data_IF_869905109467
#
_entry.id   IF_869905109467
#
_cell.length_a   1.000
_cell.length_b   1.000
_cell.length_c   1.000
_cell.angle_alpha   90.00
_cell.angle_beta   90.00
_cell.angle_gamma   90.00
#
_symmetry.space_group_name_H-M   'P 1'
#
loop_
_entity.id
_entity.type
_entity.pdbx_description
1 polymer ?
#
# COMPACT_ATOMS: atom_id res chain seq x y z
N UNK A 1 -12.06 12.00 14.90
CA UNK A 1 -12.90 12.50 13.31
C UNK A 1 -13.59 11.73 12.76
N UNK A 2 -14.77 12.26 12.60
CA UNK A 2 -15.75 11.33 11.91
C UNK A 2 -15.71 11.07 10.20
N UNK A 3 -15.31 9.92 9.18
CA UNK A 3 -15.18 10.24 8.09
C UNK A 3 -16.10 9.11 7.24
N UNK A 4 -16.28 9.36 5.88
CA UNK A 4 -17.15 8.36 5.50
C UNK A 4 -17.08 6.95 5.49
N UNK A 5 -18.21 5.85 5.62
CA UNK A 5 -18.01 5.01 5.94
C UNK A 5 -17.81 4.17 4.29
N UNK A 6 -16.84 2.84 4.09
CA UNK A 6 -16.52 2.61 3.32
C UNK A 6 -16.77 0.98 3.14
N UNK A 7 -17.68 0.62 2.67
CA UNK A 7 -18.51 -0.77 2.78
C UNK A 7 -17.69 -2.18 2.52
N UNK A 8 -16.75 -2.01 1.60
CA UNK A 8 -15.92 -3.03 0.85
C UNK A 8 -15.03 -3.46 2.10
N UNK A 9 -14.66 -3.12 3.12
CA UNK A 9 -13.78 -3.53 4.30
C UNK A 9 -12.54 -3.54 3.45
N UNK A 10 -11.85 -4.14 4.39
CA UNK A 10 -9.97 -3.87 4.20
C UNK A 10 -9.33 -4.92 2.84
N UNK A 11 -8.42 -4.39 1.90
CA UNK A 11 -7.70 -5.23 1.25
C UNK A 11 -7.11 -6.21 1.95
N UNK A 12 -6.95 -5.75 2.98
CA UNK A 12 -5.73 -7.32 4.12
C UNK A 12 -6.84 -8.24 3.76
N UNK A 13 -8.04 -8.34 4.30
CA UNK A 13 -8.92 -9.48 4.08
C UNK A 13 -9.12 -9.93 2.58
N UNK A 14 -9.17 -9.47 1.82
CA UNK A 14 -9.37 -9.96 0.58
C UNK A 14 -7.62 -10.73 0.46
N UNK A 15 -7.20 -9.58 0.63
CA UNK A 15 -5.03 -11.08 0.45
C UNK A 15 -5.37 -11.78 1.21
N UNK A 16 -5.45 -11.82 2.54
CA UNK A 16 -5.69 -13.33 3.32
C UNK A 16 -6.67 -14.15 3.00
N UNK A 17 -8.01 -14.07 2.39
CA UNK A 17 -8.83 -15.11 1.72
C UNK A 17 -8.41 -15.75 0.85
N UNK A 18 -7.71 -15.12 -0.34
CA UNK A 18 -7.19 -15.35 -1.88
C UNK A 18 -5.70 -15.83 -1.47
N UNK A 19 -5.24 -15.59 -0.43
CA UNK A 19 -3.23 -16.06 -0.20
C UNK A 19 -2.48 -14.92 -0.65
N UNK A 20 -3.05 -14.77 -1.71
CA UNK A 20 -2.11 -13.81 -2.66
C UNK A 20 -2.90 -13.27 -3.78
N UNK A 21 -2.81 -11.82 -4.85
CA UNK A 21 -3.46 -11.58 -5.75
C UNK A 21 -2.75 -12.20 -6.89
N UNK A 22 -3.33 -12.26 -7.87
CA UNK A 22 -2.76 -12.63 -9.58
C UNK A 22 -2.19 -11.37 -9.96
N UNK A 23 -1.11 -11.51 -11.06
CA UNK A 23 -0.66 -10.72 -11.84
C UNK A 23 -1.50 -9.44 -12.24
N UNK A 24 -2.76 -9.66 -12.56
CA UNK A 24 -4.19 -8.29 -12.92
C UNK A 24 -4.37 -7.63 -11.95
N UNK A 25 -4.58 -8.04 -10.57
CA UNK A 25 -5.52 -7.96 -9.61
C UNK A 25 -4.50 -6.90 -8.75
N UNK A 26 -3.08 -7.31 -8.80
CA UNK A 26 -1.97 -6.64 -7.81
C UNK A 26 -1.08 -5.46 -8.84
N UNK A 27 -1.67 -5.22 -10.04
CA UNK A 27 -1.56 -4.25 -10.71
C UNK A 27 -2.53 -3.70 -11.07
N UNK A 28 -3.56 -3.70 -11.34
CA UNK A 28 -4.91 -2.91 -10.69
C UNK A 28 -4.66 -1.98 -9.53
N UNK A 29 -4.49 -2.38 -8.52
CA UNK A 29 -4.84 -1.82 -6.99
C UNK A 29 -3.48 -1.39 -6.78
N UNK A 30 -2.02 -1.81 -7.61
CA UNK A 30 -0.80 -0.95 -7.36
C UNK A 30 -0.88 0.43 -8.48
N UNK A 31 -1.57 0.63 -9.46
CA UNK A 31 -1.63 1.64 -10.25
C UNK A 31 -2.98 3.02 -9.20
N UNK A 32 -3.94 2.40 -8.67
CA UNK A 32 -4.43 3.39 -8.11
C UNK A 32 -3.81 3.68 -7.07
N UNK A 33 -3.38 2.70 -6.27
CA UNK A 33 -2.20 3.41 -5.05
C UNK A 33 -1.24 4.39 -5.71
N UNK A 34 -0.68 4.16 -6.96
CA UNK A 34 0.57 4.94 -7.42
C UNK A 34 -0.09 6.66 -7.68
N UNK A 35 -1.68 6.78 -8.15
CA UNK A 35 -1.96 7.74 -8.31
C UNK A 35 -2.71 8.53 -7.02
N UNK A 36 -2.82 7.43 -5.80
CA UNK A 36 -3.30 8.05 -4.58
C UNK A 36 -1.68 8.87 -3.77
N UNK A 37 -0.69 8.06 -3.99
CA UNK A 37 0.29 8.48 -3.86
C UNK A 37 1.40 9.89 -4.19
N UNK A 38 1.14 9.60 -5.62
CA UNK A 38 1.45 11.07 -6.48
C UNK A 38 0.58 12.02 -6.38
N UNK A 39 -0.67 11.78 -5.54
CA UNK A 39 -1.29 12.98 -5.43
C UNK A 39 -1.40 13.76 -3.78
N UNK A 40 -1.18 12.67 -2.96
CA UNK A 40 -0.33 13.02 -1.56
C UNK A 40 1.02 14.10 -1.37
N UNK A 41 1.73 13.53 -2.41
CA UNK A 41 3.21 14.27 -2.73
C UNK A 41 3.26 15.61 -3.58
N UNK A 42 2.13 15.75 -4.24
CA UNK A 42 1.83 17.34 -4.87
C UNK A 42 1.17 18.02 -3.86
N UNK A 43 0.76 17.40 -2.91
CA UNK A 43 0.16 19.03 -1.73
C UNK A 43 1.50 18.27 -0.11
N UNK A 44 2.14 18.04 -0.65
CA UNK A 44 3.59 18.00 0.17
C UNK A 44 3.36 17.12 1.46
N UNK A 45 2.02 15.97 1.33
CA UNK A 45 1.99 15.27 2.41
C UNK A 45 2.50 13.74 2.77
N UNK A 46 3.34 13.21 2.92
CA UNK A 46 3.69 12.19 3.08
C UNK A 46 2.74 11.38 3.93
N UNK A 47 2.44 10.05 3.33
CA UNK A 47 1.59 9.37 4.10
C UNK A 47 1.95 8.25 5.24
N UNK A 48 3.18 7.61 4.93
CA UNK A 48 3.97 6.95 6.19
C UNK A 48 3.34 5.65 6.65
N UNK A 49 2.32 5.56 6.26
CA UNK A 49 1.41 4.02 7.00
C UNK A 49 0.84 3.32 5.70
N UNK A 50 1.47 3.26 4.97
CA UNK A 50 0.65 2.08 3.41
C UNK A 50 1.12 0.74 4.06
N UNK A 51 -0.26 -0.06 4.49
CA UNK A 51 -0.46 -1.56 3.87
C UNK A 51 -1.44 -2.03 3.72
N UNK A 52 -1.82 -2.71 3.91
CA UNK A 52 -2.99 -3.22 3.18
C UNK A 52 -4.60 -3.41 3.85
N UNK A 53 -4.20 -3.35 5.12
CA UNK A 53 -4.98 -2.60 6.75
C UNK A 53 -5.41 -1.40 6.46
N UNK A 54 -4.70 -0.67 6.06
CA UNK A 54 -5.44 0.74 5.91
C UNK A 54 -5.69 1.38 4.33
N UNK A 55 -5.94 0.14 3.46
CA UNK A 55 -6.56 0.50 1.97
C UNK A 55 -8.35 -0.29 1.97
N UNK A 56 -8.84 0.32 1.96
CA UNK A 56 -10.37 -0.40 2.19
C UNK A 56 -11.04 -0.10 0.44
N UNK A 57 -11.69 -1.05 0.28
CA UNK A 57 -12.20 -0.84 -1.24
C UNK A 57 -13.73 -0.37 -0.96
N UNK A 58 -14.23 0.11 -1.74
CA UNK A 58 -15.68 1.08 -1.64
C UNK A 58 -16.51 0.07 -2.48
N UNK A 59 -17.62 0.50 -2.76
CA UNK A 59 -19.00 -0.77 -3.10
C UNK A 59 -18.56 -0.75 -4.44
N UNK A 60 -17.60 -0.06 -4.91
CA UNK A 60 -17.46 -0.36 -6.71
C UNK A 60 -16.39 -1.50 -6.82
N UNK A 61 -15.43 -1.35 -5.93
CA UNK A 61 -13.83 -1.99 -5.31
C UNK A 61 -12.77 -1.25 -6.34
N UNK A 62 -13.12 -0.19 -6.24
CA UNK A 62 -11.94 1.44 -6.43
C UNK A 62 -11.03 1.49 -4.48
N UNK A 63 -9.76 1.39 -4.59
CA UNK A 63 -9.68 1.88 -3.07
C UNK A 63 -9.75 2.92 -2.77
N UNK A 64 -9.85 3.06 -1.54
CA UNK A 64 -9.52 4.17 -0.51
C UNK A 64 -8.82 4.15 0.45
N UNK A 65 -7.66 5.29 0.58
CA UNK A 65 -6.55 5.15 1.71
C UNK A 65 -7.53 6.04 3.02
N UNK A 66 -7.24 4.78 3.96
CA UNK A 66 -7.82 5.75 4.90
C UNK A 66 -6.65 5.60 6.07
N UNK A 67 -6.76 5.92 7.85
CA UNK A 67 -5.89 6.11 8.58
C UNK A 67 -4.66 6.90 7.92
N UNK A 68 -5.03 8.51 8.67
CA UNK A 68 -4.01 9.28 7.87
C UNK A 68 -3.44 9.50 9.60
N UNK A 69 -3.00 9.18 10.60
CA UNK A 69 -2.58 9.66 11.50
C UNK A 69 -0.95 9.54 11.56
N UNK A 70 -0.81 9.09 10.92
CA UNK A 70 0.88 9.37 10.38
C UNK A 70 1.12 10.43 9.17
N UNK A 71 -0.13 10.87 8.89
CA UNK A 71 0.55 11.34 7.23
C UNK A 71 0.92 12.89 8.15
N UNK A 72 1.99 13.19 7.51
CA UNK A 72 2.52 14.62 7.86
C UNK A 72 3.21 15.76 6.21
N UNK A 73 2.49 17.37 6.61
CA UNK A 73 3.08 17.95 5.28
C UNK A 73 4.51 17.76 5.80
N UNK A 74 5.32 17.99 4.78
CA UNK A 74 6.55 17.79 4.79
C UNK A 74 7.41 19.02 3.48
N UNK A 75 7.71 19.90 4.20
CA UNK A 75 8.36 20.57 2.56
C UNK A 75 10.27 20.02 2.48
N UNK A 76 10.95 19.59 3.86
CA UNK A 76 11.80 19.04 3.77
C UNK A 76 11.35 17.50 4.10
N UNK A 77 11.96 17.60 5.41
CA UNK A 77 12.61 16.14 6.24
C UNK A 77 12.13 16.30 7.59
N UNK A 78 11.52 14.77 7.80
CA UNK A 78 11.02 14.39 9.55
C UNK A 78 11.71 13.46 10.07
N UNK A 79 11.90 13.42 11.54
CA UNK A 79 12.24 12.31 12.12
C UNK A 79 11.76 11.33 12.72
N UNK A 80 10.59 11.83 12.81
CA UNK A 80 9.63 10.44 14.07
C UNK A 80 9.41 9.18 13.26
N UNK A 81 10.10 7.69 14.10
CA UNK A 81 10.11 6.56 13.68
C UNK A 81 8.66 6.41 14.28
N UNK A 82 7.85 5.97 12.54
CA UNK A 82 6.57 5.57 13.28
C UNK A 82 5.91 4.61 11.72
N UNK A 83 4.95 3.81 11.65
CA UNK A 83 4.60 2.84 10.56
C UNK A 83 4.89 1.59 11.18
N UNK A 84 4.16 0.53 10.26
CA UNK A 84 4.47 -0.65 10.58
C UNK A 84 5.73 -1.80 10.37
N UNK A 85 6.52 -2.01 11.32
CA UNK A 85 7.81 -2.66 11.05
C UNK A 85 8.24 -3.46 9.56
N UNK A 86 7.47 -4.02 9.27
CA UNK A 86 7.65 -4.74 7.82
C UNK A 86 7.52 -4.14 6.75
N UNK A 87 7.02 -2.86 7.22
CA UNK A 87 6.66 -1.53 5.63
C UNK A 87 7.90 -0.22 5.69
N UNK A 88 8.37 -0.62 7.27
CA UNK A 88 9.24 0.58 7.46
C UNK A 88 10.52 0.82 6.40
N UNK A 89 10.95 1.80 5.69
CA UNK A 89 12.20 2.48 4.65
C UNK A 89 13.46 2.07 6.17
N UNK A 90 14.78 2.00 5.11
CA UNK A 90 15.85 1.47 5.94
C UNK A 90 16.26 3.03 6.21
N UNK A 91 16.06 4.04 5.90
CA UNK A 91 16.37 5.65 6.07
C UNK A 91 15.40 5.95 7.45
N UNK A 92 14.57 5.68 7.49
CA UNK A 92 13.41 5.38 8.95
C UNK A 92 13.90 4.63 10.28
N UNK A 93 14.23 3.59 9.83
CA UNK A 93 14.79 2.89 10.73
C UNK A 93 16.48 3.20 11.02
N UNK A 94 17.23 3.66 10.17
CA UNK A 94 18.29 4.27 10.54
C UNK A 94 18.07 5.84 11.48
N UNK A 95 17.17 6.46 11.40
CA UNK A 95 17.29 7.84 12.07
C UNK A 95 17.67 8.79 11.35
N UNK A 96 18.09 8.51 10.00
CA UNK A 96 18.52 9.49 8.72
C UNK A 96 17.72 10.90 8.35
N UNK A 97 16.18 10.97 8.87
CA UNK A 97 15.56 11.84 8.66
C UNK A 97 14.81 11.39 6.99
N UNK A 98 14.28 11.84 6.76
CA UNK A 98 12.77 11.04 5.95
C UNK A 98 12.30 11.74 5.25
N UNK A 99 11.95 11.61 3.70
CA UNK A 99 11.03 12.07 3.20
C UNK A 99 9.60 11.14 2.50
N UNK A 100 9.33 11.93 0.92
CA UNK A 100 8.38 11.11 0.18
C UNK A 100 8.67 9.97 -0.05
N UNK A 101 10.08 9.60 -0.33
CA UNK A 101 10.67 8.49 -0.67
C UNK A 101 10.23 7.06 -0.06
N UNK A 102 9.54 6.95 1.32
CA UNK A 102 9.51 6.11 2.03
C UNK A 102 7.96 5.28 1.57
N UNK A 103 6.98 6.18 1.39
CA UNK A 103 5.67 5.49 0.59
C UNK A 103 6.61 5.12 -0.59
N UNK A 104 7.13 5.61 -1.65
CA UNK A 104 7.70 4.40 -2.52
C UNK A 104 8.17 3.45 -2.49
N UNK A 105 8.83 3.25 -0.88
CA UNK A 105 9.56 2.02 -0.22
C UNK A 105 8.30 1.31 0.35
N UNK A 106 7.58 1.16 0.80
CA UNK A 106 6.15 0.84 1.08
C UNK A 106 5.32 0.49 -0.11
N UNK A 107 5.07 0.89 -1.11
CA UNK A 107 4.48 0.30 -2.20
C UNK A 107 5.38 -0.73 -2.55
N UNK A 108 6.88 -0.82 -2.67
CA UNK A 108 7.45 -2.01 -2.83
C UNK A 108 7.10 -3.03 -2.68
N UNK A 109 6.94 -2.82 -0.86
CA UNK A 109 6.82 -3.89 0.36
C UNK A 109 5.69 -4.55 -0.31
N UNK A 110 4.34 -3.29 -0.22
CA UNK A 110 3.11 -3.56 -0.65
C UNK A 110 3.01 -4.73 -2.31
N UNK A 111 3.56 -4.18 -2.78
CA UNK A 111 3.41 -5.44 -4.28
C UNK A 111 3.80 -6.56 -4.11
N UNK A 112 5.05 -6.65 -2.99
CA UNK A 112 5.41 -8.03 -3.04
C UNK A 112 4.63 -9.08 -2.33
N UNK A 113 3.61 -8.07 -1.32
CA UNK A 113 2.97 -9.09 -0.14
C UNK A 113 1.72 -9.18 -0.83
N UNK A 114 1.12 -8.42 -1.66
CA UNK A 114 -0.22 -8.70 -2.77
C UNK A 114 0.11 -9.94 -3.58
N UNK A 115 1.03 -9.82 -3.82
CA UNK A 115 2.09 -11.48 -5.21
C UNK A 115 2.27 -12.22 -4.53
N UNK A 116 3.18 -12.21 -3.16
CA UNK A 116 3.58 -13.15 -2.86
C UNK A 116 2.46 -14.41 -1.68
N UNK A 117 1.77 -13.44 -0.96
CA UNK A 117 0.99 -13.65 0.47
C UNK A 117 1.57 -13.67 1.81
N UNK A 118 2.85 -12.21 1.47
CA UNK A 118 3.62 -12.58 2.60
C UNK A 118 5.00 -11.33 2.43
N UNK A 119 4.97 -10.46 3.29
CA UNK A 119 6.06 -9.53 3.07
C UNK A 119 7.37 -9.83 2.53
N UNK A 120 8.20 -9.42 2.00
CA UNK A 120 9.59 -9.66 1.86
C UNK A 120 10.52 -9.46 2.87
N UNK A 121 10.31 -8.98 3.47
CA UNK A 121 10.87 -9.03 5.15
C UNK A 121 10.52 -8.94 6.43
N UNK A 122 10.27 -10.32 6.92
CA UNK A 122 9.78 -10.74 8.32
C UNK A 122 10.89 -11.62 9.19
N UNK A 123 10.09 -11.83 10.46
CA UNK A 123 10.90 -12.17 11.54
C UNK A 123 10.13 -12.12 12.65
N UNK A 124 10.36 -12.94 13.56
CA UNK A 124 9.56 -13.39 14.60
C UNK A 124 9.55 -11.80 15.77
N UNK A 125 10.72 -11.40 15.92
CA UNK A 125 10.78 -9.76 16.40
C UNK A 125 10.97 -8.88 15.48
N UNK A 126 10.94 -7.33 16.03
CA UNK A 126 11.18 -6.12 15.09
C UNK A 126 12.45 -6.03 14.65
N UNK A 127 13.33 -6.55 15.56
CA UNK A 127 15.08 -6.56 15.14
C UNK A 127 15.31 -7.11 14.17
N UNK A 128 14.77 -8.60 14.22
CA UNK A 128 15.18 -9.39 12.91
C UNK A 128 14.48 -8.63 11.88
N UNK A 129 13.11 -8.15 11.96
CA UNK A 129 12.65 -7.19 10.76
C UNK A 129 13.67 -6.48 10.14
N UNK A 130 14.50 -5.54 11.03
CA UNK A 130 15.12 -4.61 10.86
C UNK A 130 16.62 -4.97 10.10
N UNK A 131 17.15 -5.64 10.96
CA UNK A 131 18.16 -6.24 10.51
C UNK A 131 18.18 -6.75 8.57
N UNK A 132 16.78 -7.59 8.67
CA UNK A 132 16.54 -7.55 6.84
C UNK A 132 16.82 -6.89 6.05
N UNK A 133 15.93 -5.31 6.74
CA UNK A 133 15.49 -4.76 5.78
C UNK A 133 16.85 -3.89 5.37
N UNK A 134 17.53 -3.77 6.46
CA UNK A 134 18.99 -2.94 6.34
C UNK A 134 19.67 -3.68 5.19
N UNK A 135 19.82 -4.84 5.52
CA UNK A 135 20.75 -6.07 4.51
C UNK A 135 19.91 -6.09 3.03
N UNK A 136 19.05 -5.21 2.76
CA UNK A 136 18.21 -5.30 1.92
C UNK A 136 18.01 -6.81 0.41
N UNK A 137 18.51 -7.94 1.07
CA UNK A 137 18.27 -8.74 0.56
C UNK A 137 16.85 -9.52 0.01
N UNK A 138 16.25 -9.81 -1.06
CA UNK A 138 14.92 -10.29 -1.11
C UNK A 138 15.10 -11.55 -1.96
N UNK A 139 14.25 -12.21 -1.31
CA UNK A 139 14.10 -13.85 -1.55
C UNK A 139 12.91 -13.68 -2.41
N UNK A 140 13.36 -14.02 -3.94
CA UNK A 140 11.87 -13.59 -4.57
C UNK A 140 11.26 -15.27 -5.09
N UNK A 141 10.15 -15.30 -4.51
CA UNK A 141 9.24 -16.39 -5.42
C UNK A 141 8.90 -17.10 -6.81
N UNK A 142 9.42 -18.17 -7.53
CA UNK A 142 9.77 -18.18 -8.25
C UNK A 142 8.44 -17.68 -9.08
N UNK A 143 7.28 -18.12 -8.99
CA UNK A 143 5.81 -17.63 -9.86
C UNK A 143 5.86 -16.16 -9.77
N UNK A 144 6.48 -14.85 -9.71
CA UNK A 144 6.77 -13.87 -9.69
C UNK A 144 7.39 -13.10 -11.27
N UNK A 145 6.17 -12.38 -11.69
CA UNK A 145 6.62 -12.35 -13.49
C UNK A 145 8.10 -11.54 -13.16
N UNK A 146 9.34 -11.61 -13.82
CA UNK A 146 10.27 -11.04 -14.24
C UNK A 146 10.27 -9.28 -14.19
N UNK A 147 9.37 -8.55 -14.90
CA UNK A 147 9.38 -7.10 -14.54
C UNK A 147 8.48 -6.71 -13.33
N UNK A 148 7.80 -7.57 -12.71
CA UNK A 148 7.67 -7.42 -11.26
C UNK A 148 8.83 -7.65 -10.20
N UNK A 149 9.43 -8.47 -10.44
CA UNK A 149 10.62 -8.49 -9.54
C UNK A 149 11.22 -7.69 -9.87
N UNK A 150 11.78 -6.88 -11.25
CA UNK A 150 12.56 -5.48 -11.42
C UNK A 150 12.28 -4.55 -10.99
N UNK A 151 11.08 -4.16 -11.17
CA UNK A 151 9.88 -3.06 -10.09
C UNK A 151 10.18 -3.13 -8.53
N UNK A 152 10.24 -4.12 -8.14
CA UNK A 152 10.30 -4.27 -6.66
C UNK A 152 11.86 -4.25 -6.42
N UNK A 153 12.57 -4.52 -7.26
CA UNK A 153 14.15 -3.89 -7.07
C UNK A 153 14.43 -2.55 -6.93
N UNK A 154 13.86 -1.94 -7.55
CA UNK A 154 14.32 -0.67 -7.99
C UNK A 154 13.65 0.47 -7.23
N UNK A 155 12.14 -0.45 -6.63
CA UNK A 155 11.33 0.33 -5.10
C UNK A 155 11.90 0.24 -3.70
N UNK A 156 12.67 -1.26 -3.73
CA UNK A 156 13.29 -1.32 -2.40
C UNK A 156 14.43 -1.93 -2.38
N UNK A 157 15.09 -0.47 -3.21
CA UNK A 157 16.76 -0.10 -3.00
C UNK A 157 17.11 1.03 -1.88
N UNK A 158 18.00 0.05 -0.82
CA UNK A 158 18.60 0.95 0.23
C UNK A 158 19.04 2.04 0.28
N UNK A 159 19.52 2.69 -0.58
CA UNK A 159 20.11 4.27 -1.19
C UNK A 159 18.54 4.84 -1.80
N UNK A 160 18.09 5.67 -1.01
CA UNK A 160 16.77 6.36 -1.71
C UNK A 160 16.98 7.34 -2.41
N UNK A 161 18.60 8.15 -3.02
CA UNK A 161 18.53 8.28 -4.16
C UNK A 161 18.73 7.95 -5.63
N UNK A 162 18.61 6.70 -5.27
CA UNK A 162 18.38 5.57 -6.63
C UNK A 162 16.79 5.10 -6.44
N UNK A 163 16.42 5.01 -5.65
CA UNK A 163 14.77 4.60 -5.55
C UNK A 163 14.14 5.13 -6.62
N UNK A 164 13.30 4.65 -7.41
CA UNK A 164 12.24 4.83 -8.10
C UNK A 164 10.84 5.58 -7.17
N UNK A 165 10.71 6.72 -8.02
CA UNK A 165 9.40 7.34 -7.31
C UNK A 165 10.43 8.59 -6.77
N UNK A 166 11.79 8.47 -6.31
CA UNK A 166 12.26 9.44 -5.64
C UNK A 166 13.44 10.13 -6.64
N UNK A 167 13.26 10.05 -7.79
CA UNK A 167 14.57 10.15 -8.82
C UNK A 167 13.86 11.91 -9.88
N UNK A 168 14.57 12.39 -10.63
CA UNK A 168 14.12 13.54 -11.31
C UNK A 168 12.38 13.62 -11.57
N UNK A 169 12.39 12.25 -12.64
CA UNK A 169 10.77 12.16 -12.42
C UNK A 169 9.56 12.19 -11.51
N UNK A 170 9.96 11.25 -10.27
CA UNK A 170 9.38 11.67 -9.40
C UNK A 170 8.29 10.12 -9.73
N UNK A 171 7.09 10.18 -9.68
CA UNK A 171 6.20 9.44 -9.78
C UNK A 171 6.03 8.63 -10.98
N UNK A 172 6.70 9.56 -12.13
CA UNK A 172 6.45 8.99 -13.66
C UNK A 172 7.51 7.86 -13.87
N UNK A 173 8.45 8.12 -13.43
CA UNK A 173 9.33 6.84 -12.97
C UNK A 173 9.08 5.29 -12.83
N UNK A 174 8.22 5.46 -12.13
CA UNK A 174 7.25 4.37 -11.01
C UNK A 174 6.31 3.80 -12.39
N UNK A 175 5.25 5.23 -13.19
CA UNK A 175 4.15 4.92 -14.25
C UNK A 175 5.01 4.07 -15.23
N UNK A 176 6.23 4.81 -15.54
CA UNK A 176 6.79 3.90 -16.78
C UNK A 176 7.58 2.85 -17.04
N UNK A 177 6.88 1.83 -16.03
CA UNK A 177 7.93 0.83 -15.34
C UNK A 177 7.47 -0.24 -15.97
N UNK A 178 8.15 -1.11 -16.99
CA UNK A 178 7.24 -2.12 -18.35
C UNK A 178 6.46 -2.95 -17.32
N UNK A 179 6.25 -3.33 -15.99
CA UNK A 179 5.29 -3.75 -15.24
C UNK A 179 3.89 -3.15 -15.64
N UNK A 180 3.82 -1.64 -15.85
CA UNK A 180 2.55 -0.91 -16.11
C UNK A 180 2.40 -0.81 -17.34
N UNK A 181 2.93 -1.21 -18.45
CA UNK A 181 2.86 -0.90 -19.87
C UNK A 181 1.61 -0.89 -20.11
N UNK A 182 0.82 -1.64 -19.92
CA UNK A 182 -0.82 -1.85 -20.11
C UNK A 182 -1.58 -0.77 -19.66
N UNK A 183 -1.26 -0.23 -18.43
CA UNK A 183 -2.08 0.65 -17.31
C UNK A 183 -2.12 2.22 -18.73
N UNK A 184 -4.13 2.58 -18.47
CA UNK A 184 -3.67 3.53 -19.42
C UNK A 184 -3.96 5.26 -18.09
N UNK A 185 -2.62 5.73 -17.69
CA UNK A 185 -3.06 6.28 -16.09
C UNK A 185 -3.90 7.34 -16.25
N UNK A 186 -4.69 7.63 -17.73
CA UNK A 186 -5.65 8.86 -17.40
C UNK A 186 -6.75 8.25 -16.68
N UNK A 187 -7.32 6.90 -17.47
CA UNK A 187 -8.30 6.26 -16.85
C UNK A 187 -8.59 6.14 -15.23
N UNK A 188 -7.33 6.19 -14.84
CA UNK A 188 -6.80 5.22 -13.82
C UNK A 188 -7.79 6.43 -12.68
N UNK A 189 -7.30 7.88 -12.55
CA UNK A 189 -8.18 8.79 -11.77
C UNK A 189 -9.14 9.03 -12.20
N UNK A 190 -9.81 9.02 -13.23
CA UNK A 190 -11.43 8.69 -13.61
C UNK A 190 -11.96 7.65 -13.12
N UNK A 191 -11.40 6.46 -12.30
CA UNK A 191 -11.97 5.54 -12.33
C UNK A 191 -13.10 4.26 -13.23
N UNK A 192 -12.36 4.47 -14.77
CA UNK A 192 -12.54 4.30 -15.49
C UNK A 192 -11.98 2.62 -15.77
N UNK A 193 -11.03 1.86 -14.99
CA UNK A 193 -10.59 0.89 -15.32
C UNK A 193 -11.89 0.02 -14.35
N UNK A 194 -12.00 -1.39 -14.64
CA UNK A 194 -12.88 -2.43 -13.84
C UNK A 194 -12.23 -2.81 -12.58
N UNK A 195 -12.34 -2.71 -11.88
CA UNK A 195 -12.26 -3.14 -11.00
C UNK A 195 -12.35 -4.86 -10.21
N UNK A 196 -10.97 -5.90 -10.19
CA UNK A 196 -11.02 -7.12 -10.19
C UNK A 196 -11.81 -7.53 -8.91
N UNK A 197 -11.75 -6.94 -7.94
CA UNK A 197 -12.83 -7.36 -6.91
C UNK A 197 -14.38 -6.59 -6.61
N UNK A 198 -14.96 -6.91 -7.04
CA UNK A 198 -16.64 -6.39 -6.53
C UNK A 198 -16.96 -6.82 -5.02
N UNK A 199 -16.83 -6.29 -3.98
CA UNK A 199 -17.11 -6.04 -2.83
C UNK A 199 -18.91 -7.06 -2.95
N UNK A 200 -18.95 -7.51 -1.83
CA UNK A 200 -20.24 -8.46 -2.03
C UNK A 200 -21.27 -7.74 -1.22
N UNK A 201 -21.93 -6.82 -1.94
CA UNK A 201 -23.33 -6.10 -0.92
C UNK A 201 -23.62 -6.38 -0.08
N UNK A 202 -23.55 -6.11 1.11
CA UNK A 202 -24.09 -6.17 2.94
C UNK A 202 -25.40 -6.75 2.28
N UNK A 203 -25.86 -7.95 1.89
CA UNK A 203 -26.95 -8.67 2.23
C UNK A 203 -28.13 -7.69 3.39
N UNK A 204 -29.13 -7.41 3.50
CA UNK A 204 -30.09 -6.89 4.55
C UNK A 204 -29.69 -7.75 5.44
N UNK A 205 -30.08 -9.21 5.76
CA UNK A 205 -29.19 -9.75 6.97
C UNK A 205 -28.29 -9.36 7.70
N UNK A 206 -27.15 -8.70 7.32
CA UNK A 206 -26.07 -7.96 7.99
C UNK A 206 -26.62 -6.72 9.03
N UNK A 207 -28.03 -6.21 7.93
CA UNK A 207 -28.45 -5.12 9.11
C UNK A 207 -29.38 -5.83 10.55
N UNK A 208 -29.58 -6.82 10.35
CA UNK A 208 -29.89 -7.93 11.59
C UNK A 208 -28.68 -7.76 12.43
N UNK A 209 -27.75 -7.95 12.39
CA UNK A 209 -26.76 -8.38 13.27
C UNK A 209 -26.13 -7.18 14.05
N UNK A 210 -26.31 -6.01 12.89
CA UNK A 210 -25.89 -4.71 13.69
C UNK A 210 -26.79 -4.04 14.55
N UNK A 211 -28.37 -4.37 14.16
CA UNK A 211 -29.31 -3.59 14.98
C UNK A 211 -29.40 -4.64 16.48
N UNK A 212 -28.95 -5.64 16.22
CA UNK A 212 -28.90 -6.68 17.56
C UNK A 212 -27.69 -6.53 18.29
N UNK A 213 -26.75 -6.05 17.78
CA UNK A 213 -25.66 -5.29 18.55
C UNK A 213 -26.05 -3.70 18.92
N UNK A 214 -26.86 -3.27 18.60
CA UNK A 214 -26.88 -2.01 19.16
C UNK A 214 -27.93 -1.91 20.15
N UNK A 215 -29.38 -2.76 19.82
CA UNK A 215 -30.80 -3.01 21.17
C UNK A 215 -29.42 -3.72 22.21
N UNK A 216 -28.61 -4.15 22.17
CA UNK A 216 -27.42 -5.11 23.23
C UNK A 216 -26.98 -3.75 24.10
N UNK A 217 -26.57 -2.98 23.54
CA UNK A 217 -26.16 -1.52 24.34
C UNK A 217 -26.87 -0.70 24.40
N UNK A 218 -27.74 -0.57 24.13
CA UNK A 218 -29.40 -0.31 24.73
C UNK A 218 -30.30 -0.75 25.94
N UNK A 219 -29.59 -1.84 26.04
CA UNK A 219 -29.81 -2.81 27.09
C UNK A 219 -29.19 -2.65 28.77
N UNK A 220 -28.20 -1.66 28.87
CA UNK A 220 -27.29 -1.19 29.35
C UNK A 220 -27.12 0.34 30.12
#
# INVERSE_FOLDING_TARGET
MLMEYVPGGELFSYLRNMGRFNNSTGLFYSAEIICAIEYLHSKEIVYRDLKPENILLDKEGHIKLTDFGFAKKLVDRTWTLCGTPEYLAPEVIQSKGHGRAVDWWALGILIFEMLSGFPPFFDDNPFGIYQKILAGKIDFPRHLDLYVKDLIKKLLVVDRTRRLGNMKNGADDVKRHRWFRSVDWDAVPQRKLKPPIVPKKFSRTSKRETQNVIKKLEDY
#
